data_IF_721030502802
#
_entry.id   IF_721030502802
#
_cell.length_a   1.000
_cell.length_b   1.000
_cell.length_c   1.000
_cell.angle_alpha   90.00
_cell.angle_beta   90.00
_cell.angle_gamma   90.00
#
_symmetry.space_group_name_H-M   'P 1'
#
loop_
_entity.id
_entity.type
_entity.pdbx_description
1 polymer ?
#
# COMPACT_ATOMS: atom_id res chain seq x y z
N UNK A 1 23.93 -36.79 54.34
CA UNK A 1 25.11 -35.37 53.82
C UNK A 1 24.19 -34.92 52.68
N UNK A 2 24.22 -32.75 53.34
CA UNK A 2 24.08 -31.75 52.99
C UNK A 2 23.54 -32.23 51.87
N UNK A 3 22.28 -31.52 51.63
CA UNK A 3 21.62 -30.59 51.91
C UNK A 3 22.01 -28.97 51.95
N UNK A 4 21.35 -28.03 51.62
CA UNK A 4 20.99 -26.88 51.59
C UNK A 4 20.41 -26.22 51.02
N UNK A 5 19.20 -25.82 51.01
CA UNK A 5 18.40 -24.56 51.07
C UNK A 5 19.00 -22.98 51.54
N UNK A 6 19.02 -21.82 50.68
CA UNK A 6 18.43 -20.85 51.02
C UNK A 6 17.86 -19.90 49.84
N UNK A 7 16.74 -19.63 50.19
CA UNK A 7 16.71 -17.94 50.79
C UNK A 7 16.40 -16.76 49.74
N UNK A 8 15.40 -16.28 49.92
CA UNK A 8 14.85 -14.93 48.84
C UNK A 8 14.80 -13.63 50.15
N UNK A 9 14.82 -12.84 49.99
CA UNK A 9 14.72 -11.39 50.06
C UNK A 9 16.50 -11.29 50.82
N UNK A 10 16.17 -9.71 50.98
CA UNK A 10 16.11 -8.27 49.97
C UNK A 10 17.31 -7.09 50.01
N UNK A 11 17.12 -5.98 48.78
CA UNK A 11 17.52 -5.06 48.73
C UNK A 11 18.69 -4.64 48.41
N UNK A 12 19.62 -4.55 47.68
CA UNK A 12 21.22 -4.01 47.65
C UNK A 12 21.93 -3.43 45.92
N UNK A 13 21.69 -2.75 45.51
CA UNK A 13 22.42 -2.24 43.95
C UNK A 13 23.80 -2.79 44.12
N UNK A 14 24.05 -3.60 43.23
CA UNK A 14 24.87 -4.02 42.14
C UNK A 14 25.64 -2.99 41.65
N UNK A 15 25.96 -2.19 41.24
CA UNK A 15 26.79 -1.23 40.53
C UNK A 15 28.09 -2.06 40.10
N UNK A 16 28.04 -2.46 38.80
CA UNK A 16 29.21 -3.02 38.66
C UNK A 16 29.83 -2.07 37.46
N UNK A 17 31.06 -1.01 38.35
CA UNK A 17 32.05 0.02 37.88
C UNK A 17 33.00 -0.51 37.01
N UNK A 18 33.16 -1.03 35.86
CA UNK A 18 33.79 -1.36 35.16
C UNK A 18 34.50 -0.38 34.72
N UNK A 19 36.24 0.07 34.92
CA UNK A 19 37.15 0.29 34.57
C UNK A 19 37.28 0.82 33.18
N UNK A 20 37.40 2.14 32.75
CA UNK A 20 37.93 2.73 31.16
C UNK A 20 39.12 2.27 31.48
N UNK A 21 39.57 1.20 30.52
CA UNK A 21 41.41 1.22 29.68
C UNK A 21 41.15 2.22 28.25
N UNK A 22 40.95 3.02 28.02
CA UNK A 22 41.52 4.34 26.39
C UNK A 22 42.61 3.15 26.63
N UNK A 23 42.47 2.30 24.98
CA UNK A 23 43.27 2.21 24.05
C UNK A 23 42.58 2.03 22.51
N UNK A 24 41.90 3.68 21.78
CA UNK A 24 42.01 3.54 20.62
C UNK A 24 42.84 4.47 19.63
N UNK A 25 43.65 3.82 19.18
CA UNK A 25 44.57 4.09 18.22
C UNK A 25 44.22 4.97 16.59
N UNK A 26 44.46 6.35 17.23
CA UNK A 26 43.71 7.43 16.45
C UNK A 26 44.94 7.50 15.10
N UNK A 27 43.89 6.76 13.89
CA UNK A 27 45.01 6.78 12.97
C UNK A 27 44.47 8.53 11.87
N UNK A 28 45.01 10.10 12.52
CA UNK A 28 45.28 10.60 11.56
C UNK A 28 46.04 10.83 10.15
N UNK A 29 45.59 11.05 9.33
CA UNK A 29 46.09 10.71 8.24
C UNK A 29 46.35 12.56 7.92
N UNK A 30 47.30 13.36 8.18
CA UNK A 30 47.51 14.88 7.92
C UNK A 30 48.81 14.19 6.37
N UNK A 31 48.41 14.68 5.19
CA UNK A 31 49.07 14.70 4.34
C UNK A 31 49.74 15.93 4.09
N UNK A 32 51.45 16.00 4.28
CA UNK A 32 51.82 16.91 4.25
C UNK A 32 51.91 16.53 2.46
N UNK A 33 52.07 17.97 1.64
CA UNK A 33 52.06 18.06 0.60
C UNK A 33 53.59 18.54 0.09
N UNK A 34 54.89 18.00 -0.07
CA UNK A 34 55.87 18.18 -0.63
C UNK A 34 56.00 18.91 -2.00
N UNK A 35 56.39 20.14 -2.05
CA UNK A 35 56.74 20.72 -3.03
C UNK A 35 57.61 20.13 -4.01
N UNK A 36 57.38 19.24 -5.06
CA UNK A 36 58.50 19.00 -5.76
C UNK A 36 58.29 19.77 -7.32
N UNK A 37 59.08 20.44 -7.31
CA UNK A 37 59.17 21.17 -8.86
C UNK A 37 59.67 20.07 -10.20
N UNK A 38 58.38 19.81 -10.91
CA UNK A 38 58.96 19.29 -12.12
C UNK A 38 58.18 19.80 -13.32
N UNK A 39 59.31 20.12 -14.56
CA UNK A 39 59.00 21.15 -15.23
C UNK A 39 57.44 20.08 -16.22
N UNK A 40 57.50 21.06 -17.41
CA UNK A 40 56.24 20.98 -18.51
C UNK A 40 57.27 19.83 -19.15
N UNK A 41 56.37 18.25 -18.81
CA UNK A 41 56.69 17.41 -19.96
C UNK A 41 54.98 17.50 -21.07
N UNK A 42 54.88 17.90 -21.88
CA UNK A 42 53.73 17.90 -23.10
C UNK A 42 53.39 16.75 -23.20
N UNK A 43 52.55 15.81 -22.72
CA UNK A 43 51.53 14.50 -22.84
C UNK A 43 50.26 14.99 -23.32
N UNK A 44 50.27 14.05 -24.49
CA UNK A 44 48.98 14.38 -25.53
C UNK A 44 47.57 13.85 -24.94
N UNK A 45 46.73 14.17 -24.42
CA UNK A 45 45.65 14.30 -24.20
C UNK A 45 44.56 13.16 -25.36
N UNK A 46 44.72 12.28 -24.63
CA UNK A 46 43.93 11.53 -25.86
C UNK A 46 43.14 10.52 -24.77
N UNK A 47 42.19 10.59 -24.24
CA UNK A 47 41.12 9.88 -23.80
C UNK A 47 40.13 10.87 -23.16
N UNK A 48 39.12 11.20 -23.77
CA UNK A 48 37.65 12.07 -23.04
C UNK A 48 37.15 10.47 -22.11
N UNK A 49 37.70 10.34 -21.09
CA UNK A 49 36.78 9.36 -20.49
C UNK A 49 35.51 10.24 -19.74
N UNK A 50 34.50 10.25 -20.11
CA UNK A 50 33.29 10.69 -19.24
C UNK A 50 33.55 10.12 -18.21
N UNK A 51 33.30 11.15 -16.86
CA UNK A 51 33.50 10.46 -15.13
C UNK A 51 31.79 10.14 -15.23
N UNK A 52 32.00 8.90 -14.95
CA UNK A 52 30.28 8.06 -14.68
C UNK A 52 29.54 9.15 -13.71
N UNK A 53 28.86 9.51 -14.29
CA UNK A 53 27.35 10.27 -13.65
C UNK A 53 26.92 9.57 -12.13
N UNK A 54 27.57 10.14 -10.90
CA UNK A 54 26.46 9.46 -9.94
C UNK A 54 25.11 9.30 -10.52
N UNK A 55 25.37 7.61 -9.82
CA UNK A 55 23.97 7.08 -10.18
C UNK A 55 23.16 6.63 -8.40
N UNK A 56 21.54 7.19 -8.08
CA UNK A 56 20.89 7.09 -7.58
C UNK A 56 19.66 6.51 -7.35
N UNK A 57 20.00 5.13 -6.42
CA UNK A 57 18.46 4.42 -6.86
C UNK A 57 17.93 5.05 -5.71
N UNK A 58 16.52 5.02 -6.28
CA UNK A 58 14.86 5.62 -6.07
C UNK A 58 13.76 4.78 -5.92
N UNK A 59 13.32 4.64 -4.30
CA UNK A 59 12.04 3.46 -4.31
C UNK A 59 10.92 4.71 -5.24
N UNK A 60 10.40 3.86 -6.27
CA UNK A 60 9.46 5.00 -7.09
C UNK A 60 8.57 3.67 -7.76
N UNK A 61 7.61 4.48 -8.34
CA UNK A 61 6.47 3.97 -9.48
C UNK A 61 6.58 3.02 -10.72
N UNK A 62 6.59 2.26 -11.15
CA UNK A 62 7.18 1.71 -12.06
C UNK A 62 6.20 1.28 -13.00
N UNK A 63 4.67 1.96 -13.11
CA UNK A 63 3.43 1.53 -13.72
C UNK A 63 3.12 0.51 -13.83
N UNK A 64 1.82 0.10 -14.67
CA UNK A 64 0.85 -1.17 -14.33
C UNK A 64 1.92 -2.15 -14.63
N UNK A 65 1.68 -3.25 -13.90
CA UNK A 65 2.17 -4.38 -14.04
C UNK A 65 0.79 -5.65 -14.81
N UNK A 66 0.41 -5.69 -13.99
CA UNK A 66 -1.65 -5.93 -14.32
C UNK A 66 -2.88 -5.45 -14.43
N UNK A 67 -3.06 -5.70 -15.95
CA UNK A 67 -3.95 -4.56 -15.87
C UNK A 67 -5.19 -5.25 -16.33
N UNK A 68 -6.24 -4.60 -16.20
CA UNK A 68 -7.86 -5.17 -16.26
C UNK A 68 -7.60 -5.97 -17.12
N UNK A 69 -8.71 -7.16 -17.30
CA UNK A 69 -9.43 -7.53 -18.42
C UNK A 69 -9.97 -6.99 -19.45
N UNK A 70 -9.87 -7.73 -20.99
CA UNK A 70 -10.89 -7.35 -21.59
C UNK A 70 -12.32 -7.64 -21.61
N UNK A 71 -13.33 -6.67 -22.23
CA UNK A 71 -14.29 -7.23 -22.01
C UNK A 71 -14.94 -8.84 -21.95
N UNK A 72 -16.07 -9.11 -20.57
CA UNK A 72 -16.49 -10.58 -21.08
C UNK A 72 -14.85 -11.58 -20.17
N UNK A 73 -13.85 -10.75 -19.93
CA UNK A 73 -13.13 -11.44 -18.45
C UNK A 73 -13.43 -11.32 -16.99
N UNK A 74 -12.70 -12.06 -16.46
CA UNK A 74 -13.69 -12.51 -15.06
C UNK A 74 -13.21 -10.52 -14.12
N UNK A 75 -12.27 -10.00 -15.06
CA UNK A 75 -11.79 -8.63 -14.53
C UNK A 75 -11.89 -7.82 -15.53
N UNK A 76 -12.69 -7.64 -16.30
CA UNK A 76 -12.94 -6.73 -17.34
C UNK A 76 -12.64 -5.70 -17.10
N UNK A 77 -13.17 -5.11 -15.87
CA UNK A 77 -13.46 -3.55 -15.12
C UNK A 77 -12.59 -3.65 -14.32
N UNK A 78 -12.06 -4.32 -13.53
CA UNK A 78 -11.50 -4.15 -11.48
C UNK A 78 -10.37 -4.96 -12.22
N UNK A 79 -8.83 -5.08 -12.22
CA UNK A 79 -7.66 -6.20 -11.66
C UNK A 79 -7.26 -5.50 -9.99
N UNK A 80 -7.71 -5.97 -8.85
CA UNK A 80 -7.30 -5.39 -7.92
C UNK A 80 -7.02 -6.48 -6.57
N UNK A 81 -6.53 -5.86 -5.60
CA UNK A 81 -6.26 -6.31 -3.85
C UNK A 81 -5.22 -7.35 -4.53
N UNK A 82 -4.11 -7.18 -5.21
CA UNK A 82 -3.02 -8.44 -4.99
C UNK A 82 -2.45 -8.78 -4.40
N UNK A 83 -2.02 -10.37 -3.69
CA UNK A 83 -1.04 -10.62 -2.77
C UNK A 83 -0.01 -11.39 -3.79
N UNK A 84 1.18 -10.95 -4.01
CA UNK A 84 2.10 -11.68 -4.15
C UNK A 84 3.05 -12.64 -3.24
N UNK A 85 3.22 -13.65 -4.30
CA UNK A 85 4.65 -14.69 -3.42
C UNK A 85 5.31 -15.02 -4.21
N UNK A 86 6.92 -14.67 -3.58
CA UNK A 86 7.92 -15.41 -4.59
C UNK A 86 8.27 -17.10 -4.26
N UNK A 87 7.85 -17.61 -4.82
CA UNK A 87 7.74 -19.13 -4.37
C UNK A 87 9.29 -19.72 -4.23
N UNK A 88 9.61 -20.96 -3.67
CA UNK A 88 10.67 -21.72 -3.66
C UNK A 88 11.43 -22.16 -4.92
N UNK A 89 11.23 -22.05 -5.93
CA UNK A 89 11.62 -22.45 -7.74
C UNK A 89 12.18 -20.77 -7.90
N UNK A 90 11.37 -19.58 -7.26
CA UNK A 90 11.73 -18.54 -7.93
C UNK A 90 10.21 -17.66 -8.73
N UNK A 91 9.67 -18.52 -9.32
CA UNK A 91 8.37 -18.51 -9.40
C UNK A 91 7.06 -17.44 -8.32
N UNK A 92 7.19 -16.05 -9.28
CA UNK A 92 5.86 -15.17 -8.85
C UNK A 92 4.83 -15.86 -9.14
N UNK A 93 3.97 -15.40 -7.75
CA UNK A 93 2.40 -16.36 -7.74
C UNK A 93 2.08 -15.13 -7.71
N UNK A 94 0.55 -14.87 -8.21
CA UNK A 94 -0.12 -13.59 -7.86
C UNK A 94 -1.82 -14.19 -7.88
N UNK A 95 -2.34 -13.92 -6.56
CA UNK A 95 -3.89 -14.51 -6.14
C UNK A 95 -4.27 -12.63 -6.07
N UNK A 96 -5.70 -12.34 -7.09
CA UNK A 96 -5.91 -11.31 -7.23
C UNK A 96 -7.55 -11.07 -7.61
N UNK A 97 -8.15 -10.27 -6.85
CA UNK A 97 -9.15 -10.34 -6.91
C UNK A 97 -10.19 -9.51 -8.20
N UNK A 98 -10.85 -10.02 -9.49
CA UNK A 98 -11.43 -9.79 -10.58
C UNK A 98 -12.67 -9.32 -10.51
N UNK A 99 -13.11 -7.93 -11.05
CA UNK A 99 -14.22 -7.45 -11.26
C UNK A 99 -14.61 -7.16 -12.54
N UNK A 100 -15.96 -8.11 -12.89
CA UNK A 100 -16.19 -7.89 -14.15
C UNK A 100 -17.72 -6.96 -14.17
N UNK A 101 -17.87 -6.36 -13.36
CA UNK A 101 -19.03 -4.91 -13.80
C UNK A 101 -20.38 -5.42 -12.87
N UNK A 102 -19.90 -6.89 -12.58
CA UNK A 102 -21.11 -7.79 -11.70
C UNK A 102 -20.71 -8.08 -10.41
N UNK A 103 -19.56 -8.73 -10.62
CA UNK A 103 -19.56 -9.80 -9.17
C UNK A 103 -17.98 -9.75 -8.99
N UNK A 104 -17.21 -9.86 -7.90
CA UNK A 104 -16.05 -10.23 -7.54
C UNK A 104 -15.50 -11.44 -7.21
N UNK A 105 -14.48 -11.80 -7.91
CA UNK A 105 -13.89 -13.29 -7.90
C UNK A 105 -12.37 -13.12 -7.90
N UNK A 106 -11.87 -14.29 -7.21
CA UNK A 106 -10.09 -14.60 -7.24
C UNK A 106 -9.77 -15.09 -8.30
N UNK A 107 -8.49 -14.54 -8.85
CA UNK A 107 -7.62 -14.56 -10.09
C UNK A 107 -6.63 -15.17 -9.81
N UNK A 108 -6.11 -15.66 -10.96
CA UNK A 108 -4.54 -16.44 -10.60
C UNK A 108 -3.90 -15.73 -11.41
N UNK A 109 -2.27 -15.23 -11.14
CA UNK A 109 -1.20 -15.06 -12.65
C UNK A 109 0.02 -15.32 -11.63
N UNK A 110 1.24 -15.91 -12.54
CA UNK A 110 2.21 -16.01 -12.66
C UNK A 110 3.22 -15.49 -13.44
N UNK A 111 4.25 -14.99 -12.64
CA UNK A 111 5.23 -14.30 -12.99
C UNK A 111 6.69 -14.88 -13.26
N UNK A 112 8.10 -15.25 -13.75
CA UNK A 112 8.99 -15.24 -13.72
C UNK A 112 10.34 -14.35 -12.94
N UNK A 113 9.72 -13.29 -13.42
CA UNK A 113 10.45 -11.60 -12.31
C UNK A 113 9.51 -10.88 -12.06
N UNK A 114 8.10 -11.23 -11.52
CA UNK A 114 7.18 -10.29 -10.83
C UNK A 114 6.94 -8.91 -11.25
N UNK A 115 7.24 -8.96 -12.33
CA UNK A 115 7.05 -7.80 -13.47
C UNK A 115 6.21 -7.93 -14.79
N UNK A 116 6.42 -9.02 -15.38
CA UNK A 116 5.41 -10.07 -16.64
C UNK A 116 4.65 -10.85 -15.94
N UNK A 117 3.42 -10.68 -16.27
CA UNK A 117 2.61 -11.45 -15.33
C UNK A 117 1.44 -12.15 -16.65
N UNK A 118 1.74 -13.36 -16.65
CA UNK A 118 1.06 -14.21 -17.07
C UNK A 118 -0.52 -14.68 -16.24
N UNK A 119 -1.57 -14.04 -17.11
CA UNK A 119 -3.18 -14.34 -16.21
C UNK A 119 -3.67 -15.98 -16.57
N UNK A 120 -4.08 -16.89 -15.26
CA UNK A 120 -4.92 -17.87 -15.89
C UNK A 120 -6.13 -18.02 -15.51
N UNK A 121 -6.75 -16.92 -15.04
CA UNK A 121 -8.17 -16.89 -14.92
C UNK A 121 -8.61 -17.32 -13.42
N UNK A 122 -10.29 -17.60 -13.31
CA UNK A 122 -10.81 -17.43 -11.91
C UNK A 122 -10.44 -18.91 -11.04
N UNK A 123 -9.90 -18.94 -9.83
CA UNK A 123 -9.68 -19.81 -8.64
C UNK A 123 -10.28 -19.80 -7.93
N UNK A 124 -11.36 -19.22 -7.46
CA UNK A 124 -12.57 -19.40 -6.48
C UNK A 124 -13.59 -18.15 -7.28
N UNK A 125 -14.59 -18.86 -7.36
CA UNK A 125 -15.80 -18.56 -7.76
C UNK A 125 -17.03 -18.30 -6.99
N UNK A 126 -18.14 -17.21 -7.27
CA UNK A 126 -19.16 -16.97 -6.71
C UNK A 126 -20.52 -17.48 -7.13
N UNK A 127 -21.14 -17.57 -6.19
CA UNK A 127 -22.12 -18.07 -6.59
C UNK A 127 -23.06 -19.99 -6.47
N UNK A 128 -22.02 -20.64 -5.61
CA UNK A 128 -21.82 -22.05 -6.29
C UNK A 128 -22.00 -22.19 -4.66
N UNK A 129 -22.53 -23.34 -4.43
CA UNK A 129 -22.37 -24.12 -3.21
C UNK A 129 -21.17 -24.53 -2.80
N UNK A 130 -20.87 -24.72 -1.33
CA UNK A 130 -22.07 -24.22 -0.03
C UNK A 130 -22.24 -22.83 -0.16
N UNK A 131 -21.22 -21.92 -0.10
CA UNK A 131 -21.71 -20.81 0.40
C UNK A 131 -22.24 -19.65 -0.42
N UNK A 132 -22.45 -19.86 -1.22
CA UNK A 132 -23.46 -19.22 -2.28
C UNK A 132 -23.31 -17.68 -2.32
N UNK A 133 -22.04 -17.11 -1.73
CA UNK A 133 -21.41 -15.80 -1.64
C UNK A 133 -21.52 -14.89 -3.28
N UNK A 134 -21.82 -14.09 -3.58
CA UNK A 134 -21.77 -12.82 -4.78
C UNK A 134 -20.64 -11.82 -4.51
N UNK A 135 -19.54 -12.12 -3.91
CA UNK A 135 -18.21 -11.65 -3.65
C UNK A 135 -17.10 -12.26 -3.19
N UNK A 136 -15.69 -12.14 -3.60
CA UNK A 136 -14.85 -13.02 -2.97
C UNK A 136 -13.29 -11.96 -2.82
N UNK A 137 -12.47 -11.71 -2.34
CA UNK A 137 -11.38 -11.31 -2.82
C UNK A 137 -10.56 -11.07 -1.43
N UNK A 138 -9.38 -9.87 -1.63
CA UNK A 138 -9.22 -9.42 -0.10
C UNK A 138 -8.31 -10.17 0.15
N UNK A 139 -7.34 -11.36 -0.37
CA UNK A 139 -6.49 -12.39 -0.06
C UNK A 139 -5.20 -12.41 0.59
N UNK A 140 -5.04 -13.21 1.56
CA UNK A 140 -3.24 -13.06 2.01
C UNK A 140 -3.05 -14.59 2.39
N UNK A 141 -1.73 -15.19 2.09
CA UNK A 141 -1.06 -16.13 1.27
C UNK A 141 0.50 -16.62 2.21
N UNK A 142 0.06 -17.59 3.04
CA UNK A 142 1.29 -18.31 3.89
C UNK A 142 1.83 -19.53 3.08
N UNK A 143 3.55 -19.55 2.35
CA UNK A 143 3.53 -21.35 2.25
C UNK A 143 3.98 -21.88 3.89
N UNK A 144 3.26 -23.51 3.81
CA UNK A 144 3.81 -23.64 5.11
C UNK A 144 4.28 -25.01 4.95
N UNK A 145 5.33 -25.38 4.76
CA UNK A 145 5.70 -26.74 4.35
C UNK A 145 5.37 -26.72 2.74
N UNK A 146 4.84 -27.72 2.36
CA UNK A 146 4.79 -27.67 1.00
C UNK A 146 2.75 -27.22 1.07
N UNK A 147 2.39 -26.34 1.98
CA UNK A 147 0.67 -26.59 1.71
C UNK A 147 0.95 -24.89 1.70
N UNK A 148 -0.28 -24.31 0.78
CA UNK A 148 -0.18 -22.91 0.75
C UNK A 148 -1.68 -22.77 2.02
N UNK A 149 -1.49 -21.99 2.69
CA UNK A 149 -2.77 -21.13 3.18
C UNK A 149 -3.21 -19.91 2.61
N UNK A 150 -4.17 -19.80 2.72
CA UNK A 150 -4.60 -18.19 2.06
C UNK A 150 -6.00 -17.99 3.40
N UNK A 151 -6.09 -17.12 3.49
CA UNK A 151 -7.10 -16.39 4.49
C UNK A 151 -7.42 -14.91 3.76
N UNK A 152 -8.97 -14.88 3.08
CA UNK A 152 -9.20 -14.15 2.24
C UNK A 152 -10.84 -13.72 2.69
N UNK A 153 -11.92 -12.77 2.61
CA UNK A 153 -12.77 -12.19 2.37
C UNK A 153 -13.89 -13.02 1.49
N UNK A 154 -15.10 -13.23 2.26
CA UNK A 154 -15.99 -13.72 1.31
C UNK A 154 -16.87 -13.14 1.70
N UNK A 155 -18.03 -12.91 0.82
CA UNK A 155 -19.85 -12.29 1.74
C UNK A 155 -20.32 -11.75 0.61
N UNK A 156 -21.29 -10.96 0.64
CA UNK A 156 -22.22 -10.58 0.05
C UNK A 156 -21.70 -8.77 -0.24
N UNK A 157 -21.00 -8.01 -1.33
CA UNK A 157 -20.31 -6.93 -0.91
C UNK A 157 -21.73 -5.99 -2.02
N UNK A 158 -22.96 -6.58 -2.76
CA UNK A 158 -23.94 -5.46 -3.25
C UNK A 158 -24.82 -5.78 -2.33
N UNK A 159 -24.94 -5.77 -1.36
CA UNK A 159 -26.07 -5.75 -0.90
C UNK A 159 -26.65 -7.08 -0.19
N UNK A 160 -26.64 -8.61 -1.30
CA UNK A 160 -26.92 -9.49 -1.08
C UNK A 160 -28.50 -9.84 -0.86
N UNK A 161 -29.39 -10.76 -0.57
CA UNK A 161 -30.47 -10.78 0.00
C UNK A 161 -31.08 -10.16 1.17
N UNK A 162 -30.45 -9.81 1.91
CA UNK A 162 -30.52 -9.01 2.68
C UNK A 162 -29.62 -7.78 3.54
N UNK A 163 -28.22 -8.04 3.61
CA UNK A 163 -27.49 -7.04 3.74
C UNK A 163 -26.28 -6.53 3.07
N UNK A 164 -25.49 -5.75 3.19
CA UNK A 164 -23.73 -5.58 3.05
C UNK A 164 -23.23 -6.57 4.19
N UNK A 165 -22.72 -7.99 3.91
CA UNK A 165 -21.84 -8.19 4.68
C UNK A 165 -20.81 -8.98 4.44
N UNK A 166 -19.28 -9.57 5.22
CA UNK A 166 -18.46 -10.34 4.47
C UNK A 166 -17.10 -10.73 6.28
N UNK A 167 -16.69 -12.08 5.63
CA UNK A 167 -15.80 -12.35 6.94
C UNK A 167 -15.17 -13.51 6.42
N UNK A 168 -13.69 -13.51 7.29
CA UNK A 168 -12.88 -14.57 6.20
C UNK A 168 -12.54 -15.67 7.02
N UNK A 169 -12.06 -16.17 5.82
CA UNK A 169 -12.49 -17.97 5.37
C UNK A 169 -10.76 -18.21 4.94
N UNK A 170 -10.97 -19.65 5.68
CA UNK A 170 -9.60 -20.09 5.40
C UNK A 170 -9.61 -20.82 3.91
N UNK A 171 -8.95 -21.09 3.56
CA UNK A 171 -8.53 -22.51 2.56
C UNK A 171 -6.82 -22.95 2.19
N UNK A 172 -6.97 -24.17 2.18
CA UNK A 172 -5.87 -24.38 1.65
C UNK A 172 -5.67 -25.16 0.43
N UNK A 173 -4.40 -25.47 -0.46
CA UNK A 173 -4.27 -25.55 -1.78
C UNK A 173 -2.56 -26.15 -1.98
N UNK A 174 -2.33 -27.51 -2.51
CA UNK A 174 -0.68 -27.37 -2.96
C UNK A 174 0.21 -27.32 -4.28
N UNK A 175 -1.20 -26.81 -4.92
CA UNK A 175 -0.59 -25.97 -5.97
C UNK A 175 -0.41 -24.44 -6.25
N UNK A 176 -1.37 -24.04 -5.51
CA UNK A 176 -1.98 -22.22 -5.77
C UNK A 176 -3.37 -21.98 -6.57
N UNK A 177 -3.25 -23.19 -7.19
CA UNK A 177 -4.85 -23.09 -7.91
C UNK A 177 -5.48 -23.63 -7.63
N UNK A 178 -5.52 -24.86 -7.18
CA UNK A 178 -7.13 -25.27 -6.84
C UNK A 178 -7.33 -25.17 -5.14
N UNK A 179 -8.12 -24.60 -4.32
CA UNK A 179 -8.02 -23.91 -3.39
C UNK A 179 -9.02 -25.49 -2.46
N UNK A 180 -9.20 -25.68 -1.73
CA UNK A 180 -10.25 -26.28 -0.53
C UNK A 180 -10.26 -24.86 0.47
N UNK A 181 -11.52 -24.59 0.47
CA UNK A 181 -12.29 -23.93 1.70
C UNK A 181 -12.52 -24.32 2.47
N UNK A 182 -11.90 -24.32 3.74
CA UNK A 182 -11.82 -24.93 5.71
C UNK A 182 -12.78 -24.80 6.35
N UNK A 183 -13.14 -23.19 6.08
CA UNK A 183 -14.68 -22.60 6.83
C UNK A 183 -13.73 -21.31 7.36
N UNK A 184 -15.06 -20.40 8.08
CA UNK A 184 -14.69 -18.84 8.26
C UNK A 184 -13.72 -19.08 9.51
N UNK A 185 -13.17 -18.22 10.01
CA UNK A 185 -11.39 -18.08 10.66
C UNK A 185 -11.78 -16.66 11.20
N UNK A 186 -12.53 -15.72 11.26
CA UNK A 186 -12.58 -14.32 11.72
C UNK A 186 -14.19 -14.23 11.51
N UNK A 187 -15.29 -13.82 12.13
CA UNK A 187 -16.05 -13.13 11.53
C UNK A 187 -16.13 -11.96 12.49
N UNK A 188 -17.36 -10.46 11.52
CA UNK A 188 -17.06 -9.57 12.62
C UNK A 188 -17.71 -10.24 14.34
N UNK A 189 -17.15 -9.32 14.79
CA UNK A 189 -17.46 -9.96 16.27
C UNK A 189 -17.45 -8.12 17.60
N UNK A 190 -16.85 -7.58 16.61
CA UNK A 190 -16.60 -5.98 17.40
C UNK A 190 -17.53 -5.14 17.16
N UNK A 191 -17.21 -3.63 17.64
CA UNK A 191 -17.80 -2.80 17.32
C UNK A 191 -17.68 -1.85 16.39
N UNK A 192 -16.34 -2.00 15.67
CA UNK A 192 -15.73 -0.86 14.95
C UNK A 192 -15.53 -1.93 13.63
N UNK A 193 -16.03 -3.30 13.33
CA UNK A 193 -15.90 -4.29 12.30
C UNK A 193 -17.41 -4.78 12.38
N UNK A 194 -18.55 -4.95 13.07
CA UNK A 194 -19.66 -5.16 13.11
C UNK A 194 -20.51 -5.77 11.76
N UNK A 195 -20.06 -4.62 10.58
CA UNK A 195 -20.53 -4.83 9.35
C UNK A 195 -19.82 -6.06 8.55
N UNK A 196 -18.56 -6.18 8.78
CA UNK A 196 -17.79 -6.80 7.91
C UNK A 196 -16.19 -6.74 8.25
N UNK A 197 -16.04 -7.72 8.13
CA UNK A 197 -14.65 -7.94 8.46
C UNK A 197 -13.75 -8.62 7.13
N UNK A 198 -12.65 -8.04 6.15
CA UNK A 198 -12.16 -7.65 5.24
C UNK A 198 -10.50 -7.53 5.70
N UNK A 199 -9.82 -7.81 3.94
CA UNK A 199 -9.05 -7.69 3.58
C UNK A 199 -7.42 -7.99 4.73
N UNK A 200 -7.89 -9.63 5.07
CA UNK A 200 -6.78 -10.12 5.64
C UNK A 200 -5.21 -10.00 5.31
N UNK A 201 -3.93 -9.48 6.52
CA UNK A 201 -3.18 -9.76 5.65
C UNK A 201 -2.68 -10.76 7.21
N UNK A 202 -1.58 -11.89 6.82
CA UNK A 202 -1.55 -13.14 7.51
C UNK A 202 0.09 -12.57 7.55
N UNK A 203 0.30 -12.68 8.82
CA UNK A 203 1.92 -12.78 9.40
C UNK A 203 2.32 -13.94 10.36
N UNK A 204 3.41 -14.61 10.00
CA UNK A 204 3.70 -15.71 11.64
C UNK A 204 4.84 -15.33 12.09
N UNK A 205 4.78 -14.87 13.04
CA UNK A 205 6.21 -14.43 13.89
C UNK A 205 7.56 -16.11 14.22
N UNK A 206 8.27 -15.62 14.78
CA UNK A 206 9.34 -16.24 15.17
C UNK A 206 8.95 -17.25 16.14
N UNK A 207 7.79 -17.08 17.32
CA UNK A 207 7.51 -18.28 18.07
C UNK A 207 6.46 -18.55 17.28
N UNK A 208 5.97 -18.70 16.31
CA UNK A 208 4.74 -19.45 14.86
C UNK A 208 3.43 -18.68 15.66
N UNK A 209 3.20 -17.76 16.35
CA UNK A 209 2.06 -17.28 16.54
C UNK A 209 1.45 -16.97 14.63
N UNK A 210 0.52 -16.99 14.63
CA UNK A 210 -0.11 -16.20 13.66
C UNK A 210 -0.74 -14.94 13.84
N UNK A 211 -0.21 -13.48 13.20
CA UNK A 211 -1.25 -12.24 13.22
C UNK A 211 -2.00 -12.11 12.21
N UNK A 212 -3.12 -12.23 12.36
CA UNK A 212 -4.38 -11.63 11.16
C UNK A 212 -4.50 -10.08 11.40
N UNK A 213 -4.05 -8.82 10.82
CA UNK A 213 -4.46 -8.02 10.39
C UNK A 213 -5.74 -7.65 9.73
N UNK A 214 -6.12 -7.31 9.62
CA UNK A 214 -7.54 -6.72 9.04
C UNK A 214 -8.13 -5.51 8.83
N UNK A 215 -8.89 -5.57 7.74
CA UNK A 215 -9.98 -4.11 7.57
C UNK A 215 -11.16 -4.54 8.04
N UNK A 216 -11.96 -3.32 8.92
CA UNK A 216 -13.11 -3.61 9.72
C UNK A 216 -14.23 -2.68 9.28
N UNK A 217 -15.37 -2.51 9.06
CA UNK A 217 -16.15 -1.79 8.40
C UNK A 217 -17.12 -2.07 9.76
N UNK A 218 -17.99 -0.63 10.21
CA UNK A 218 -18.36 -0.40 11.42
C UNK A 218 -20.17 0.22 10.98
N UNK A 219 -20.09 -0.36 9.40
CA UNK A 219 -21.79 0.53 8.56
C UNK A 219 -21.51 1.65 7.83
N UNK A 220 -19.89 2.63 8.39
CA UNK A 220 -19.89 3.80 7.67
C UNK A 220 -18.26 4.22 7.27
N UNK A 221 -17.49 3.37 7.98
CA UNK A 221 -16.03 4.06 7.77
C UNK A 221 -15.24 2.49 8.01
N UNK A 222 -14.14 2.37 7.58
CA UNK A 222 -13.54 1.48 7.60
C UNK A 222 -11.66 1.60 8.46
N UNK A 223 -11.22 0.38 9.49
CA UNK A 223 -10.03 0.90 10.19
C UNK A 223 -9.82 -0.41 9.77
N UNK A 224 -8.23 -0.83 10.86
CA UNK A 224 -7.63 -1.73 10.80
C UNK A 224 -7.47 -1.88 12.12
N UNK A 225 -7.58 -3.51 12.32
CA UNK A 225 -7.64 -4.48 13.53
C UNK A 225 -6.81 -5.78 13.21
N UNK A 226 -6.70 -6.48 14.55
CA UNK A 226 -5.68 -7.23 14.79
C UNK A 226 -6.35 -8.42 15.51
N UNK A 227 -6.47 -9.82 14.79
CA UNK A 227 -6.09 -10.94 15.95
C UNK A 227 -5.35 -11.82 15.24
N UNK A 228 -5.25 -12.96 17.03
CA UNK A 228 -3.73 -13.55 16.93
C UNK A 228 -4.12 -15.39 16.96
N UNK A 229 -3.39 -16.21 16.11
CA UNK A 229 -4.19 -17.25 16.63
C UNK A 229 -2.24 -18.46 16.53
N UNK A 230 -2.50 -19.61 17.35
CA UNK A 230 -1.93 -20.70 17.58
C UNK A 230 -1.89 -21.77 16.49
N UNK A 231 -2.68 -22.29 15.73
CA UNK A 231 -2.91 -22.83 14.59
C UNK A 231 -3.29 -22.23 12.99
N UNK A 232 -3.68 -20.75 13.35
CA UNK A 232 -4.25 -20.23 11.85
C UNK A 232 -5.36 -20.08 11.28
N UNK A 233 -6.41 -20.49 11.85
CA UNK A 233 -7.52 -21.46 11.93
C UNK A 233 -8.36 -20.55 12.90
N UNK A 234 -7.84 -20.57 14.41
CA UNK A 234 -8.91 -20.12 15.48
C UNK A 234 -8.32 -18.74 15.56
N UNK A 235 -8.86 -17.64 15.55
CA UNK A 235 -7.95 -16.33 15.71
C UNK A 235 -9.06 -15.84 17.26
N UNK A 236 -8.25 -15.33 17.61
CA UNK A 236 -8.63 -14.15 18.77
C UNK A 236 -8.41 -12.84 18.61
N UNK A 237 -9.67 -11.67 18.42
CA UNK A 237 -9.80 -10.53 17.73
C UNK A 237 -8.60 -9.83 19.61
N UNK A 238 -8.01 -8.85 18.70
CA UNK A 238 -7.49 -8.27 20.85
C UNK A 238 -8.52 -7.09 20.92
N UNK A 239 -8.57 -7.29 22.45
CA UNK A 239 -9.63 -6.75 22.71
C UNK A 239 -9.31 -5.17 22.90
N UNK A 240 -8.59 -4.62 22.50
CA UNK A 240 -8.23 -3.01 22.18
C UNK A 240 -8.08 -2.67 20.74
N UNK A 241 -8.81 -3.43 19.75
CA UNK A 241 -8.77 -3.36 18.58
C UNK A 241 -9.91 -1.63 18.51
N UNK A 242 -9.91 -1.11 17.53
CA UNK A 242 -9.22 -0.99 15.82
C UNK A 242 -7.52 -0.36 16.53
N UNK A 243 -6.57 -1.30 15.83
CA UNK A 243 -5.32 -0.62 16.27
C UNK A 243 -4.14 0.40 15.53
N UNK A 244 -5.32 0.84 14.52
CA UNK A 244 -5.17 2.11 13.47
C UNK A 244 -6.66 2.79 13.24
N UNK A 245 -6.74 3.70 13.79
CA UNK A 245 -8.00 4.65 13.60
C UNK A 245 -7.76 5.79 12.34
N UNK A 246 -8.96 6.20 12.47
CA UNK A 246 -9.37 7.72 11.38
C UNK A 246 -8.25 8.45 11.63
N UNK A 247 -7.71 9.25 10.49
CA UNK A 247 -6.94 10.81 10.91
C UNK A 247 -7.80 11.34 11.45
N UNK A 248 -7.29 12.31 11.69
CA UNK A 248 -7.89 13.56 11.96
C UNK A 248 -9.14 14.35 11.26
N UNK A 249 -10.08 15.13 11.02
CA UNK A 249 -10.78 16.01 10.05
C UNK A 249 -9.98 16.81 9.33
N UNK A 250 -10.61 16.86 7.75
CA UNK A 250 -9.64 17.34 7.12
C UNK A 250 -7.99 16.50 6.54
N UNK A 251 -8.05 15.31 7.21
CA UNK A 251 -6.82 14.64 6.87
C UNK A 251 -7.45 13.88 5.39
N UNK A 252 -5.98 13.03 4.90
CA UNK A 252 -6.10 12.53 3.56
C UNK A 252 -6.69 10.34 3.85
N UNK A 253 -6.66 10.63 5.04
CA UNK A 253 -7.35 9.18 5.63
C UNK A 253 -8.29 9.49 6.92
N UNK A 254 -9.41 10.33 6.73
CA UNK A 254 -10.21 11.23 7.59
C UNK A 254 -11.32 10.12 7.82
N UNK A 255 -12.00 9.25 6.46
CA UNK A 255 -12.79 8.37 6.23
C UNK A 255 -12.45 6.87 6.43
N UNK A 256 -11.60 6.89 5.47
CA UNK A 256 -11.49 5.13 5.58
C UNK A 256 -9.90 4.91 6.32
N UNK A 257 -9.18 4.04 6.80
CA UNK A 257 -7.81 3.79 6.94
C UNK A 257 -7.94 1.89 6.58
N UNK A 258 -7.74 1.03 5.64
CA UNK A 258 -7.89 -0.17 5.30
C UNK A 258 -7.02 -0.48 4.52
N UNK A 259 -7.03 -1.80 4.34
CA UNK A 259 -5.94 -2.68 3.54
C UNK A 259 -4.47 -2.88 3.78
N UNK A 260 -4.35 -3.69 5.17
CA UNK A 260 -3.07 -3.36 5.75
C UNK A 260 -2.01 -4.55 5.29
N UNK A 261 -1.00 -3.87 4.71
CA UNK A 261 0.45 -4.80 4.98
C UNK A 261 1.19 -4.44 5.60
N UNK A 262 1.69 -5.47 7.04
CA UNK A 262 2.66 -5.87 7.80
C UNK A 262 3.66 -6.84 7.49
N UNK A 263 5.12 -6.02 7.86
CA UNK A 263 6.16 -6.22 7.83
C UNK A 263 6.38 -6.33 9.41
N UNK A 264 6.70 -7.59 10.25
CA UNK A 264 6.92 -7.24 11.16
C UNK A 264 8.79 -7.68 11.71
N UNK A 265 9.35 -6.91 12.35
CA UNK A 265 10.63 -6.70 12.54
C UNK A 265 10.71 -6.37 14.20
N UNK A 266 12.00 -5.85 14.48
CA UNK A 266 12.09 -4.95 15.93
C UNK A 266 11.45 -4.21 15.82
N UNK A 267 11.16 -3.10 14.72
CA UNK A 267 10.11 -2.45 14.18
C UNK A 267 9.18 -2.91 13.34
N UNK A 268 7.94 -2.89 13.56
CA UNK A 268 7.27 -3.25 12.72
C UNK A 268 6.65 -1.99 11.14
N UNK A 269 6.59 -2.30 10.48
CA UNK A 269 5.81 -1.34 9.30
C UNK A 269 4.74 -2.03 9.01
N UNK A 270 4.24 -0.75 8.69
CA UNK A 270 2.68 -1.30 7.95
C UNK A 270 2.41 -0.38 6.99
N UNK A 271 2.56 -0.80 5.76
CA UNK A 271 1.75 -0.04 4.71
C UNK A 271 0.23 -0.16 4.49
N UNK A 272 -0.39 0.86 4.74
CA UNK A 272 -2.21 0.97 4.54
C UNK A 272 -2.88 2.12 3.53
N UNK A 273 -3.72 1.59 3.00
CA UNK A 273 -4.67 2.43 2.07
C UNK A 273 -5.78 3.46 2.79
N UNK A 274 -5.86 4.69 2.60
CA UNK A 274 -6.61 5.86 3.62
C UNK A 274 -7.43 6.77 2.18
N UNK A 275 -8.60 7.12 2.89
CA UNK A 275 -9.27 7.86 1.81
C UNK A 275 -10.00 8.97 2.85
N UNK A 276 -10.30 10.41 2.14
CA UNK A 276 -11.06 11.58 2.74
C UNK A 276 -12.46 11.55 1.39
N UNK A 277 -12.93 10.68 1.00
CA UNK A 277 -13.83 9.81 -0.28
C UNK A 277 -14.20 10.50 -1.41
N UNK A 278 -12.99 11.39 -1.61
CA UNK A 278 -12.58 12.06 -2.58
C UNK A 278 -11.45 11.71 -3.41
N UNK A 279 -10.27 11.30 -2.73
CA UNK A 279 -8.95 10.52 -3.66
C UNK A 279 -8.52 9.31 -2.08
N UNK A 280 -7.44 8.41 -2.44
CA UNK A 280 -6.98 7.53 -1.96
C UNK A 280 -5.63 8.05 -1.91
N UNK A 281 -4.57 7.78 -1.23
CA UNK A 281 -3.46 7.41 -1.14
C UNK A 281 -2.86 6.25 -0.30
N UNK A 282 -1.66 6.38 0.05
CA UNK A 282 -0.84 5.01 0.74
C UNK A 282 -0.13 5.78 1.39
N UNK A 283 -0.49 5.19 2.76
CA UNK A 283 0.08 5.77 4.28
C UNK A 283 1.26 4.69 4.94
N UNK A 284 1.94 4.91 5.89
CA UNK A 284 2.86 4.11 6.73
C UNK A 284 2.50 4.36 8.24
N UNK A 285 2.63 3.38 9.05
CA UNK A 285 2.59 3.43 10.29
C UNK A 285 3.63 2.42 10.93
N UNK A 286 4.64 2.53 12.22
CA UNK A 286 4.94 1.62 12.67
C UNK A 286 5.10 1.54 14.37
N UNK A 287 5.15 0.12 14.57
CA UNK A 287 5.11 -0.49 16.20
C UNK A 287 5.83 -1.60 16.47
N UNK A 288 6.28 -1.19 17.98
CA UNK A 288 7.27 -2.01 18.41
C UNK A 288 6.94 -3.34 19.22
N UNK A 289 5.44 -3.16 18.89
CA UNK A 289 4.79 -5.02 19.31
C UNK A 289 3.32 -5.35 18.47
N UNK A 290 3.30 -4.68 17.37
CA UNK A 290 2.32 -4.98 16.36
C UNK A 290 0.82 -4.71 16.85
N UNK A 291 1.21 -4.09 18.19
CA UNK A 291 -0.37 -3.53 18.71
C UNK A 291 -1.08 -2.19 18.59
N UNK A 292 0.10 -1.40 19.25
CA UNK A 292 0.56 0.08 19.39
C UNK A 292 0.76 0.40 17.90
N UNK A 293 0.30 1.22 17.35
CA UNK A 293 0.64 2.11 16.10
C UNK A 293 0.42 3.66 15.99
N UNK A 294 1.92 4.34 15.30
CA UNK A 294 2.27 5.49 14.78
C UNK A 294 2.30 5.64 13.83
N UNK A 295 1.20 6.50 13.28
CA UNK A 295 0.87 7.06 11.52
C UNK A 295 2.44 7.80 11.60
N UNK A 296 2.93 7.04 10.39
CA UNK A 296 4.23 8.47 9.74
C UNK A 296 3.42 9.98 9.52
N UNK A 297 4.60 10.87 10.26
CA UNK A 297 4.58 11.89 10.09
C UNK A 297 4.15 13.02 8.59
N UNK A 298 5.15 11.86 7.48
CA UNK A 298 5.08 12.16 6.23
C UNK A 298 3.89 11.66 5.38
N UNK A 299 2.79 11.19 5.96
CA UNK A 299 1.95 10.60 5.25
C UNK A 299 1.07 12.04 4.81
N UNK A 300 0.23 11.51 2.93
CA UNK A 300 0.43 9.84 3.08
C UNK A 300 1.55 9.96 2.10
N UNK A 301 2.63 8.95 1.91
CA UNK A 301 3.99 8.34 1.30
C UNK A 301 3.93 8.17 0.03
N UNK A 302 2.78 7.84 -0.43
CA UNK A 302 2.62 7.58 -1.95
C UNK A 302 0.89 7.92 -2.42
N UNK A 303 0.90 9.21 -3.51
CA UNK A 303 -0.21 10.07 -3.38
C UNK A 303 -0.52 9.41 -5.04
N UNK A 304 -1.42 9.91 -5.21
CA UNK A 304 -2.11 9.69 -7.05
C UNK A 304 -1.50 10.65 -7.85
N UNK A 305 -1.02 10.45 -9.07
CA UNK A 305 -0.53 11.08 -9.68
C UNK A 305 -1.40 11.94 -10.81
N UNK A 306 -0.43 13.08 -11.79
CA UNK A 306 -1.89 13.81 -12.18
C UNK A 306 -2.17 12.76 -13.31
N UNK A 307 -3.47 13.45 -13.31
CA UNK A 307 -4.58 13.03 -15.02
C UNK A 307 -3.33 13.08 -16.40
N UNK A 308 -3.32 12.27 -17.43
CA UNK A 308 -3.75 11.08 -17.53
C UNK A 308 -3.14 9.82 -16.70
N UNK A 309 -2.72 9.73 -15.86
CA UNK A 309 -1.90 8.56 -15.19
C UNK A 309 -2.92 7.68 -14.54
N UNK A 310 -2.94 6.15 -14.45
CA UNK A 310 -3.29 4.95 -14.57
C UNK A 310 -4.29 4.99 -12.97
N UNK A 311 -3.18 5.65 -11.83
CA UNK A 311 -3.69 6.17 -10.49
C UNK A 311 -3.79 7.72 -10.34
N UNK A 312 -4.12 8.09 -11.11
CA UNK A 312 -4.62 9.52 -10.67
C UNK A 312 -5.83 9.97 -10.00
N UNK A 313 -6.59 8.95 -9.50
CA UNK A 313 -7.41 9.22 -8.18
C UNK A 313 -7.55 8.78 -6.91
N UNK A 314 -6.75 7.64 -6.90
CA UNK A 314 -6.92 6.27 -5.80
C UNK A 314 -5.67 5.43 -5.73
N UNK A 315 -4.75 5.59 -4.96
CA UNK A 315 -4.13 3.87 -4.66
C UNK A 315 -4.44 3.14 -3.46
N UNK A 316 -4.43 1.85 -3.22
CA UNK A 316 -5.56 1.18 -2.48
C UNK A 316 -4.55 0.01 -1.97
N UNK A 317 -4.75 -0.76 -1.60
CA UNK A 317 -4.08 -2.39 -1.34
C UNK A 317 -2.89 -2.61 -1.35
N UNK A 318 -2.08 -2.09 -0.58
CA UNK A 318 -0.77 -1.94 -0.78
C UNK A 318 -0.51 -3.57 -0.42
N UNK A 319 0.42 -4.06 -1.27
CA UNK A 319 1.18 -5.85 -1.37
C UNK A 319 2.89 -5.62 -1.01
N UNK A 320 3.18 -6.03 0.11
CA UNK A 320 4.68 -5.91 0.43
C UNK A 320 5.28 -7.14 -0.02
N UNK A 321 6.46 -6.90 -0.73
CA UNK A 321 7.34 -8.06 -1.12
C UNK A 321 8.52 -7.60 -0.81
N UNK A 322 9.56 -8.89 0.36
CA UNK A 322 10.72 -8.87 0.14
C UNK A 322 11.36 -9.84 -1.14
N UNK A 323 11.72 -8.98 -1.84
CA UNK A 323 12.74 -9.63 -3.11
C UNK A 323 14.08 -9.45 -3.30
N UNK A 324 14.59 -10.44 -3.68
CA UNK A 324 16.27 -10.70 -3.69
C UNK A 324 16.37 -9.73 -4.78
N UNK A 325 16.20 -8.82 -5.55
CA UNK A 325 16.63 -7.56 -6.26
C UNK A 325 16.44 -6.25 -5.59
N UNK A 326 15.62 -6.38 -4.71
CA UNK A 326 15.29 -5.35 -3.58
C UNK A 326 13.62 -5.44 -3.49
N UNK A 327 13.23 -4.28 -2.32
CA UNK A 327 11.74 -4.71 -2.31
C UNK A 327 10.64 -4.22 -2.96
N UNK A 328 9.27 -4.78 -3.08
CA UNK A 328 8.84 -4.36 -4.20
C UNK A 328 7.86 -3.70 -3.48
N UNK A 329 6.61 -3.41 -4.08
CA UNK A 329 5.11 -2.56 -2.63
C UNK A 329 4.14 -2.90 -4.36
N UNK A 330 3.60 -3.76 -4.40
CA UNK A 330 2.30 -3.75 -5.68
C UNK A 330 1.24 -2.94 -4.67
N UNK A 331 0.67 -2.76 -5.96
CA UNK A 331 -0.50 -1.59 -5.52
C UNK A 331 -1.72 -1.29 -6.64
N UNK A 332 -3.02 -1.50 -5.93
CA UNK A 332 -3.91 -1.12 -7.27
C UNK A 332 -4.09 0.58 -7.24
N UNK A 333 -3.92 0.80 -8.49
CA UNK A 333 -4.34 2.53 -8.97
C UNK A 333 -5.71 2.47 -10.10
N UNK A 334 -6.45 3.57 -9.65
CA UNK A 334 -7.32 4.12 -10.47
C UNK A 334 -7.18 5.17 -10.57
N UNK A 335 -8.09 5.91 -11.77
CA UNK A 335 -8.67 6.92 -12.35
C UNK A 335 -10.13 7.30 -12.41
N UNK A 336 -10.51 6.55 -11.69
CA UNK A 336 -12.28 6.75 -11.22
C UNK A 336 -13.04 5.85 -12.31
N UNK A 337 -12.53 5.36 -13.21
CA UNK A 337 -13.36 4.65 -14.19
C UNK A 337 -12.40 2.91 -14.17
N UNK A 338 -11.31 2.91 -14.13
CA UNK A 338 -10.81 1.41 -13.81
C UNK A 338 -9.72 1.32 -12.74
N UNK A 339 -9.58 0.26 -12.46
CA UNK A 339 -8.71 -0.17 -11.57
C UNK A 339 -7.60 -1.33 -11.87
N UNK A 340 -6.49 -1.37 -12.07
CA UNK A 340 -5.16 -1.91 -12.42
C UNK A 340 -3.85 -1.84 -11.16
N UNK A 341 -3.44 -2.97 -11.20
CA UNK A 341 -2.16 -3.61 -10.58
C UNK A 341 -1.00 -2.67 -10.67
N UNK A 342 -0.23 -1.84 -10.34
CA UNK A 342 0.64 -1.57 -10.14
C UNK A 342 1.77 -1.55 -9.41
N UNK A 343 3.07 -1.51 -9.45
CA UNK A 343 4.52 -1.60 -8.98
C UNK A 343 5.18 -0.60 -8.35
N UNK A 344 5.77 -0.45 -7.03
CA UNK A 344 6.54 0.59 -6.64
C UNK A 344 8.18 -0.48 -6.25
N UNK A 345 9.03 0.02 -6.84
CA UNK A 345 10.55 -0.88 -6.65
C UNK A 345 11.54 0.51 -7.20
N UNK A 346 12.61 -0.29 -6.68
CA UNK A 346 14.27 0.48 -6.40
C UNK A 346 14.24 0.44 -8.26
N UNK A 347 14.89 1.75 -8.47
CA UNK A 347 15.30 2.02 -10.10
C UNK A 347 16.19 3.41 -9.54
N UNK A 348 17.25 2.62 -10.75
CA UNK A 348 18.57 3.52 -10.53
C UNK A 348 18.50 4.54 -11.41
N UNK A 349 18.49 6.12 -11.21
CA UNK A 349 18.58 6.97 -11.91
C UNK A 349 20.07 7.60 -12.05
N UNK A 350 20.17 8.10 -13.27
CA UNK A 350 21.60 8.76 -13.44
C UNK A 350 20.91 10.47 -12.94
N UNK A 351 22.20 10.96 -11.95
CA UNK A 351 21.81 12.45 -11.63
C UNK A 351 21.96 12.96 -12.80
N UNK A 352 21.00 13.76 -13.56
CA UNK A 352 21.67 15.24 -14.51
C UNK A 352 22.64 15.67 -13.95
N UNK A 353 24.14 15.89 -14.51
CA UNK A 353 24.88 16.98 -13.89
C UNK A 353 24.22 18.11 -14.57
N UNK A 354 23.84 19.42 -13.83
CA UNK A 354 23.13 20.55 -14.29
C UNK A 354 24.40 20.91 -15.13
N UNK A 355 23.69 20.92 -16.64
CA UNK A 355 24.63 21.72 -17.48
C UNK A 355 24.96 23.29 -17.13
N UNK A 356 26.38 23.55 -16.72
CA UNK A 356 26.33 25.08 -16.22
C UNK A 356 25.78 25.75 -17.37
N UNK A 357 25.04 26.66 -17.04
CA UNK A 357 24.46 27.76 -18.14
C UNK A 357 26.16 28.35 -18.49
N UNK A 358 26.03 28.13 -19.69
CA UNK A 358 27.43 28.84 -20.34
C UNK A 358 26.57 29.98 -20.51
N UNK A 359 27.59 31.27 -20.06
CA UNK A 359 27.18 32.40 -20.01
C UNK A 359 27.58 33.36 -21.69
N UNK A 360 27.02 32.51 -22.76
CA UNK A 360 27.80 32.93 -24.24
C UNK A 360 26.18 32.84 -24.96
N UNK A 361 24.90 32.29 -24.68
CA UNK A 361 23.77 32.09 -25.58
C UNK A 361 23.01 33.90 -25.11
N UNK A 362 24.00 34.99 -24.98
CA UNK A 362 23.56 36.37 -25.04
C UNK A 362 22.68 36.42 -26.55
N UNK A 363 21.33 36.85 -26.65
CA UNK A 363 20.83 36.83 -27.96
C UNK A 363 21.32 38.07 -28.57
N UNK A 364 21.75 38.25 -30.14
CA UNK A 364 22.41 39.17 -30.61
C UNK A 364 20.95 40.27 -30.69
N UNK A 365 21.10 41.18 -29.76
CA UNK A 365 20.42 42.54 -30.26
C UNK A 365 20.65 43.27 -31.37
N UNK A 366 19.96 43.02 -32.26
CA UNK A 366 19.74 43.76 -33.39
C UNK A 366 18.77 44.86 -33.48
N UNK A 367 19.11 45.59 -32.54
CA UNK A 367 18.10 47.07 -32.66
C UNK A 367 18.20 48.05 -33.69
N UNK A 368 17.29 47.69 -34.54
CA UNK A 368 16.47 49.54 -35.13
C UNK A 368 15.25 49.39 -35.95
N UNK A 369 13.97 49.83 -35.37
CA UNK A 369 12.63 49.90 -35.85
C UNK A 369 11.71 49.92 -35.42
N UNK A 370 11.38 51.05 -34.37
CA UNK A 370 10.62 52.47 -34.46
C UNK A 370 9.46 51.88 -33.71
N UNK A 371 8.72 51.87 -32.13
CA UNK A 371 7.62 52.79 -31.67
C UNK A 371 6.14 52.32 -31.62
N UNK A 372 6.40 51.44 -30.17
CA UNK A 372 4.66 52.19 -29.03
C UNK A 372 4.36 51.47 -27.91
N UNK A 373 4.45 51.63 -26.82
CA UNK A 373 3.15 51.73 -25.81
C UNK A 373 4.33 50.96 -24.39
N UNK A 374 4.60 52.26 -24.17
CA UNK A 374 4.96 52.64 -22.42
C UNK A 374 4.00 51.27 -21.53
N UNK A 375 4.85 50.88 -20.73
CA UNK A 375 5.35 51.04 -19.10
C UNK A 375 4.18 51.11 -18.20
N UNK A 376 4.93 50.01 -16.82
CA UNK A 376 4.63 50.87 -15.78
C UNK A 376 3.19 50.01 -15.29
N UNK A 377 3.25 48.90 -13.77
CA UNK A 377 3.14 48.80 -12.39
C UNK A 377 1.99 49.48 -11.90
N UNK A 378 0.86 48.33 -11.17
CA UNK A 378 0.87 48.59 -9.76
C UNK A 378 0.17 48.05 -9.27
N UNK A 379 0.75 47.45 -8.07
CA UNK A 379 0.04 46.64 -7.18
C UNK A 379 -1.08 47.59 -6.30
N UNK A 380 -2.62 47.19 -6.03
CA UNK A 380 -3.64 47.83 -5.40
C UNK A 380 -4.77 46.66 -5.19
N UNK A 381 -4.40 46.13 -3.55
CA UNK A 381 -5.26 45.82 -2.77
C UNK A 381 -6.96 46.45 -3.12
N UNK A 382 -8.05 45.85 -3.44
CA UNK A 382 -9.24 46.35 -2.88
C UNK A 382 -10.49 44.88 -2.58
N UNK A 383 -10.95 45.15 -1.48
CA UNK A 383 -11.98 44.77 -1.14
C UNK A 383 -13.15 44.79 -1.33
N UNK A 384 -14.30 43.95 -1.25
CA UNK A 384 -15.90 44.05 -1.43
C UNK A 384 -16.61 43.51 -2.30
N UNK A 385 -17.10 42.65 -1.94
CA UNK A 385 -18.95 42.19 -2.23
C UNK A 385 -19.38 42.28 -3.37
N UNK A 386 -20.24 41.31 -4.12
CA UNK A 386 -21.52 41.37 -4.24
C UNK A 386 -22.10 41.29 -5.67
N UNK A 387 -22.22 40.20 -6.32
CA UNK A 387 -23.51 39.21 -7.41
C UNK A 387 -23.17 37.80 -6.90
N UNK A 388 -24.50 37.75 -7.11
CA UNK A 388 -25.33 35.99 -7.22
C UNK A 388 -25.02 35.36 -7.56
N UNK A 389 -25.02 34.23 -7.82
CA UNK A 389 -24.86 33.40 -8.66
C UNK A 389 -26.50 32.93 -9.46
N UNK A 390 -26.06 32.85 -11.03
CA UNK A 390 -27.30 32.76 -11.73
C UNK A 390 -27.64 31.29 -11.48
N UNK A 391 -29.61 31.58 -11.45
CA UNK A 391 -30.66 30.52 -11.16
C UNK A 391 -30.28 29.35 -12.03
N UNK A 392 -30.32 28.24 -11.25
CA UNK A 392 -30.91 26.92 -11.99
C UNK A 392 -31.77 26.83 -12.38
N UNK A 393 -32.15 25.97 -13.81
CA UNK A 393 -33.54 25.88 -14.10
C UNK A 393 -33.83 24.82 -13.01
N UNK A 394 -34.96 25.17 -13.01
CA UNK A 394 -35.84 24.34 -12.04
C UNK A 394 -35.98 22.76 -12.42
N UNK A 395 -35.85 22.43 -10.92
CA UNK A 395 -36.04 20.52 -11.63
C UNK A 395 -37.66 20.02 -11.77
N UNK A 396 -37.64 19.47 -13.27
CA UNK A 396 -39.26 18.97 -13.22
C UNK A 396 -39.78 18.42 -12.02
N UNK A 397 -41.41 18.81 -12.29
CA UNK A 397 -41.85 17.98 -10.90
C UNK A 397 -41.86 16.82 -10.66
N UNK A 398 -42.19 16.06 -9.48
CA UNK A 398 -41.76 14.65 -9.42
C UNK A 398 -42.47 13.74 -10.31
N UNK A 399 -42.80 12.90 -10.96
CA UNK A 399 -43.49 12.36 -11.17
C UNK A 399 -44.30 11.45 -9.97
N UNK A 400 -45.94 11.72 -10.20
CA UNK A 400 -46.62 11.15 -8.82
C UNK A 400 -46.71 9.88 -9.63
N UNK A 401 -45.80 8.86 -8.53
CA UNK A 401 -46.03 7.19 -9.08
C UNK A 401 -47.32 6.78 -8.45
N UNK A 402 -48.05 5.88 -9.05
CA UNK A 402 -49.82 5.48 -8.40
C UNK A 402 -49.65 5.27 -7.31
N UNK A 403 -50.78 5.48 -6.49
CA UNK A 403 -50.79 4.27 -5.26
C UNK A 403 -51.27 2.94 -5.14
N UNK A 404 -50.03 2.10 -4.48
CA UNK A 404 -50.52 0.73 -4.69
C UNK A 404 -51.67 1.04 -3.74
N UNK A 405 -52.81 0.67 -3.81
CA UNK A 405 -54.11 -0.13 -2.52
C UNK A 405 -53.62 -1.02 -1.92
N UNK A 406 -53.56 -0.97 -1.24
CA UNK A 406 -53.15 -2.95 -0.07
C UNK A 406 -54.44 -3.46 -0.54
N UNK A 407 -54.31 -4.48 -0.66
CA UNK A 407 -54.92 -5.74 -0.72
C UNK A 407 -56.18 -5.47 -0.08
N UNK A 408 -57.77 -5.09 -0.08
CA UNK A 408 -58.64 -5.49 0.82
C UNK A 408 -58.93 -6.85 0.91
N UNK A 409 -59.38 -7.16 2.06
CA UNK A 409 -59.51 -8.07 3.03
C UNK A 409 -60.52 -9.17 2.33
N UNK A 410 -60.51 -9.92 1.52
CA UNK A 410 -61.54 -11.71 1.34
C UNK A 410 -60.36 -12.42 1.12
#
# INVERSE_FOLDING_TARGET
>A
MYDRRAVLTPRGVLAIEMKAERRVTLVLCLMMVAAVSAGPAAATASGLGSSPTPEKTVFQKAGIVLPHGSPGEADSVYARAPFVLRDDDGTYKMWYSGYDGSVNRMLYASSPDGIRWTKHGVILDVGVPPYNWNSVGGQSVLKIQSVYHMWFSAGYWSGGPFVYWAQIYHAVSMDGFYWNVTGVVLPPNQFWDRGMTNSPWVVRDSAGLFWLFHSGWDGSNTRIGVATSGDGISFTPYAGNPILDLGPSGSWDQSDVNTPSVIPGSTWLLYYGGTDRMSGALGTATSSDGLHWSKSPGNPVVGPDPAPAFDSRVLWFPDWLADPSGPRLYYVGGDGSTLQIGLIKNTTVKDEVPVPLTLDDTPRIAALGTVAAIDAAVVGLALFVGRRPPRRPSAPPPQEWPRIQPPGPS
#
